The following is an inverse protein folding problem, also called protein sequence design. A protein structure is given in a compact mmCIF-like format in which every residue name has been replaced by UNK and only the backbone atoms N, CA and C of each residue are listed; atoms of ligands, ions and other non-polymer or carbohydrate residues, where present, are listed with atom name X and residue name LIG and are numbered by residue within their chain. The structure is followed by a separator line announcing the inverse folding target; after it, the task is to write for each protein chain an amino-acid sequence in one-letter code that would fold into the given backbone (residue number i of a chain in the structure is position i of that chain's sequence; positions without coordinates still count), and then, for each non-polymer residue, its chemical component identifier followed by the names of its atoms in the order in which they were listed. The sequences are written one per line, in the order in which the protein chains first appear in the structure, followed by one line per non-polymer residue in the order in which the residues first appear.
data_IF_766216807322
#
_entry.id   IF_766216807322
#
_cell.length_a   1.000
_cell.length_b   1.000
_cell.length_c   1.000
_cell.angle_alpha   90.00
_cell.angle_beta   90.00
_cell.angle_gamma   90.00
#
_symmetry.space_group_name_H-M   'P 1'
#
loop_
_entity.id
_entity.type
_entity.pdbx_description
1 polymer ?
#
# COMPACT_ATOMS: atom_id res chain seq x y z
N UNK A 1 -20.18 7.86 -13.83
CA UNK A 1 -19.05 8.52 -12.99
C UNK A 1 -19.31 9.84 -13.42
N UNK A 2 -19.64 11.07 -12.95
CA UNK A 2 -19.78 11.87 -13.63
C UNK A 2 -18.38 12.91 -13.65
N UNK A 3 -17.13 12.62 -14.06
CA UNK A 3 -16.13 13.14 -13.94
C UNK A 3 -15.92 13.06 -15.45
N UNK A 4 -15.66 14.40 -16.32
CA UNK A 4 -15.11 14.40 -17.59
C UNK A 4 -13.36 14.44 -17.77
N UNK A 5 -13.03 15.25 -16.57
CA UNK A 5 -11.47 15.12 -17.06
C UNK A 5 -10.47 15.30 -15.69
N UNK A 6 -9.48 14.60 -15.05
CA UNK A 6 -8.71 15.51 -14.03
C UNK A 6 -7.18 15.62 -14.80
N UNK A 7 -6.22 17.28 -14.66
CA UNK A 7 -5.39 17.60 -14.79
C UNK A 7 -4.99 17.73 -13.59
N UNK A 8 -3.26 16.79 -13.46
CA UNK A 8 -2.52 17.55 -12.83
C UNK A 8 -1.49 18.52 -12.80
N UNK A 9 -0.65 19.21 -12.20
CA UNK A 9 -0.18 19.78 -11.80
C UNK A 9 1.05 19.18 -12.55
N UNK A 10 1.96 20.02 -13.39
CA UNK A 10 3.21 19.73 -13.94
C UNK A 10 4.11 19.53 -13.47
N UNK A 11 5.27 18.03 -13.20
CA UNK A 11 5.70 17.75 -11.87
C UNK A 11 5.18 17.61 -10.70
N UNK A 12 3.86 17.66 -10.78
CA UNK A 12 3.39 17.20 -9.29
C UNK A 12 2.36 16.60 -8.97
N UNK A 13 2.29 15.39 -9.32
CA UNK A 13 0.73 14.34 -9.19
C UNK A 13 0.08 14.09 -7.92
N UNK A 14 0.57 14.51 -7.23
CA UNK A 14 -0.42 14.71 -6.11
C UNK A 14 -1.05 16.06 -5.96
N UNK A 15 -1.19 16.98 -6.88
CA UNK A 15 -2.04 18.55 -7.38
C UNK A 15 -2.37 18.24 -8.74
N UNK A 16 -3.86 18.77 -8.47
CA UNK A 16 -4.71 18.66 -9.74
C UNK A 16 -5.82 19.56 -9.79
N UNK A 17 -6.62 19.26 -10.73
CA UNK A 17 -7.93 19.65 -10.43
C UNK A 17 -8.78 18.68 -11.68
N UNK A 18 -9.92 18.47 -10.97
CA UNK A 18 -10.90 17.43 -11.71
C UNK A 18 -12.44 18.51 -11.88
N UNK A 19 -12.42 17.77 -13.43
CA UNK A 19 -13.32 18.69 -13.76
C UNK A 19 -14.69 17.85 -14.33
N UNK A 20 -15.74 18.31 -13.79
CA UNK A 20 -17.16 17.56 -13.66
C UNK A 20 -18.11 17.76 -14.48
N UNK A 21 -18.65 17.00 -15.61
CA UNK A 21 -19.90 16.98 -16.65
C UNK A 21 -20.85 18.35 -16.19
N UNK A 22 -21.32 19.02 -15.56
CA UNK A 22 -21.62 20.16 -15.05
C UNK A 22 -20.56 21.46 -15.26
N UNK A 23 -19.44 21.46 -15.31
CA UNK A 23 -18.70 22.27 -15.49
C UNK A 23 -18.11 22.65 -14.15
N UNK A 24 -18.54 22.08 -13.16
CA UNK A 24 -17.79 22.54 -11.81
C UNK A 24 -16.79 21.85 -11.89
N UNK A 25 -15.71 22.73 -11.38
CA UNK A 25 -14.08 22.04 -10.42
C UNK A 25 -13.94 22.12 -9.33
N UNK A 26 -13.16 20.72 -8.82
CA UNK A 26 -12.35 20.45 -7.82
C UNK A 26 -11.17 20.60 -7.53
N UNK A 27 -10.37 21.42 -6.87
CA UNK A 27 -8.84 21.58 -7.12
C UNK A 27 -8.19 20.76 -5.76
N UNK A 28 -7.45 19.71 -5.78
CA UNK A 28 -6.86 19.28 -4.98
C UNK A 28 -5.30 19.68 -4.90
N UNK A 29 -4.93 19.26 -3.76
CA UNK A 29 -3.67 19.93 -3.59
C UNK A 29 -2.88 18.97 -2.31
N UNK A 30 -1.52 18.52 -2.62
CA UNK A 30 -0.77 17.49 -1.18
C UNK A 30 -1.72 16.71 -1.39
N UNK A 31 -2.81 15.98 -1.95
CA UNK A 31 -3.35 14.48 -1.95
C UNK A 31 -2.10 13.37 -1.64
N UNK A 32 -1.65 13.30 -0.37
CA UNK A 32 -0.81 12.31 -0.26
C UNK A 32 -1.51 11.37 -1.24
N UNK A 33 -0.53 10.95 -2.03
CA UNK A 33 -0.85 9.80 -2.85
C UNK A 33 -0.98 8.04 -1.72
N UNK A 34 -1.81 8.10 -1.24
CA UNK A 34 -2.23 7.04 -0.32
C UNK A 34 -2.25 5.29 -0.80
N UNK A 35 -1.53 5.58 -1.80
CA UNK A 35 -1.61 4.36 -2.52
C UNK A 35 -0.87 2.82 -1.60
N UNK A 36 -1.54 2.04 -1.57
CA UNK A 36 -1.09 0.81 -0.56
C UNK A 36 -0.28 0.05 -1.54
N UNK A 37 1.21 0.39 -1.63
CA UNK A 37 2.10 0.19 -2.12
C UNK A 37 3.18 -1.29 -1.46
N UNK A 38 3.25 -2.61 -1.72
CA UNK A 38 4.36 -3.57 -1.67
C UNK A 38 5.72 -2.70 -1.83
N UNK A 39 6.65 -3.61 -1.60
CA UNK A 39 8.09 -3.40 -1.92
C UNK A 39 8.63 -4.38 -2.74
N UNK A 40 9.76 -4.20 -3.43
CA UNK A 40 10.70 -5.15 -4.09
C UNK A 40 10.38 -6.19 -3.21
N UNK A 41 10.90 -8.01 -3.81
CA UNK A 41 10.61 -8.74 -2.96
C UNK A 41 9.69 -9.53 -2.08
N UNK A 42 8.56 -8.73 -1.97
CA UNK A 42 7.15 -9.39 -1.63
C UNK A 42 6.56 -10.22 -2.65
N UNK A 43 6.46 -11.45 -2.22
CA UNK A 43 5.86 -12.63 -2.37
C UNK A 43 4.35 -12.17 -2.59
N UNK A 44 3.71 -12.20 -3.95
CA UNK A 44 2.59 -12.59 -4.02
C UNK A 44 1.31 -13.86 -4.68
N UNK A 45 0.56 -14.36 -3.95
CA UNK A 45 0.38 -16.12 -4.36
C UNK A 45 -0.28 -15.39 -5.81
N UNK A 46 0.06 -16.84 -6.35
CA UNK A 46 -0.68 -16.90 -8.33
C UNK A 46 -0.91 -18.41 -8.02
N UNK A 47 -1.81 -18.62 -8.81
CA UNK A 47 -2.22 -19.88 -8.93
C UNK A 47 -1.22 -21.39 -9.40
N UNK A 48 0.51 -20.98 -9.89
CA UNK A 48 1.41 -21.35 -10.49
C UNK A 48 2.39 -21.27 -9.20
N UNK A 49 2.33 -20.91 -8.22
CA UNK A 49 3.23 -20.41 -6.82
C UNK A 49 3.05 -18.87 -6.47
N UNK A 50 3.96 -18.74 -5.52
CA UNK A 50 4.42 -17.11 -5.17
C UNK A 50 5.55 -16.78 -6.11
N UNK A 51 4.88 -15.60 -6.69
CA UNK A 51 6.38 -14.49 -7.47
C UNK A 51 6.61 -13.43 -6.62
N UNK A 52 7.26 -12.62 -6.76
CA UNK A 52 7.95 -11.52 -6.45
C UNK A 52 7.17 -10.35 -6.67
N UNK A 53 6.74 -9.01 -6.48
CA UNK A 53 5.53 -8.80 -6.70
C UNK A 53 6.24 -7.45 -8.11
N UNK A 54 7.26 -7.43 -8.49
CA UNK A 54 8.16 -6.75 -9.55
C UNK A 54 7.83 -7.52 -10.42
N UNK A 55 8.19 -8.58 -11.00
CA UNK A 55 7.80 -9.33 -12.03
C UNK A 55 6.05 -9.61 -12.30
N UNK A 56 5.49 -9.29 -11.84
CA UNK A 56 4.16 -9.57 -11.79
C UNK A 56 3.71 -8.50 -12.76
N UNK A 57 2.57 -8.73 -13.84
CA UNK A 57 2.11 -7.71 -14.71
C UNK A 57 0.93 -7.48 -15.03
N UNK A 58 0.01 -6.77 -16.11
CA UNK A 58 -0.79 -6.88 -15.95
C UNK A 58 -1.50 -7.94 -16.95
N UNK A 59 -2.54 -8.33 -16.36
CA UNK A 59 -3.23 -9.87 -16.88
C UNK A 59 -2.67 -11.08 -16.24
N UNK A 60 -1.71 -11.02 -15.10
CA UNK A 60 -1.67 -11.93 -14.54
C UNK A 60 -2.19 -12.70 -13.57
N UNK A 61 -2.46 -13.60 -12.77
CA UNK A 61 -4.23 -14.09 -12.14
C UNK A 61 -3.07 -14.19 -10.58
N UNK A 62 -3.58 -13.43 -9.52
CA UNK A 62 -3.63 -13.56 -8.35
C UNK A 62 -4.49 -14.42 -7.25
N UNK A 63 -4.28 -15.18 -6.60
CA UNK A 63 -5.14 -15.50 -5.90
C UNK A 63 -4.91 -14.04 -4.52
N UNK A 64 -6.06 -13.69 -4.63
CA UNK A 64 -6.91 -12.91 -3.55
C UNK A 64 -7.63 -13.76 -2.43
N UNK A 65 -7.80 -13.43 -0.72
CA UNK A 65 -8.28 -13.72 -0.12
C UNK A 65 -9.81 -14.15 -0.15
N UNK A 66 -11.11 -13.19 -0.67
CA UNK A 66 -11.97 -12.97 -0.48
C UNK A 66 -12.90 -13.22 -2.05
N UNK A 67 -12.02 -12.87 -2.70
CA UNK A 67 -12.45 -13.00 -4.18
C UNK A 67 -12.11 -13.97 -4.98
N UNK A 68 -11.70 -14.64 -4.53
CA UNK A 68 -10.52 -15.92 -5.29
C UNK A 68 -9.66 -15.85 -6.52
N UNK A 69 -9.49 -16.26 -7.57
CA UNK A 69 -8.35 -15.65 -8.29
C UNK A 69 -9.12 -14.57 -9.06
N UNK A 70 -8.18 -13.49 -8.93
CA UNK A 70 -8.74 -12.23 -9.99
C UNK A 70 -7.46 -11.84 -10.73
N UNK A 71 -7.77 -11.23 -12.03
CA UNK A 71 -6.69 -10.73 -12.90
C UNK A 71 -6.21 -9.22 -12.57
N UNK A 72 -4.99 -9.14 -12.61
CA UNK A 72 -4.40 -7.95 -12.38
C UNK A 72 -4.47 -6.76 -13.65
N UNK A 73 -5.68 -5.88 -13.29
CA UNK A 73 -6.30 -4.91 -13.84
C UNK A 73 -5.38 -3.50 -14.27
N UNK A 74 -4.10 -3.48 -12.92
CA UNK A 74 -3.34 -2.11 -13.07
C UNK A 74 -1.97 -2.23 -12.59
N UNK A 75 -1.46 -1.94 -12.90
CA UNK A 75 0.37 -2.02 -11.78
C UNK A 75 1.34 -0.43 -12.02
N UNK A 76 0.93 -0.27 -10.65
CA UNK A 76 2.16 1.13 -10.89
C UNK A 76 2.88 1.05 -9.93
N UNK A 77 4.40 1.88 -10.62
CA UNK A 77 5.80 1.99 -9.69
C UNK A 77 5.85 3.15 -9.62
N UNK A 78 6.41 3.25 -8.20
CA UNK A 78 7.03 4.99 -7.54
C UNK A 78 8.06 4.50 -7.06
N UNK A 79 9.21 4.77 -7.89
CA UNK A 79 10.41 4.99 -7.53
C UNK A 79 10.75 5.99 -6.17
N UNK A 80 12.07 5.48 -5.50
CA UNK A 80 12.00 6.74 -4.09
C UNK A 80 14.00 6.91 -4.10
N UNK A 81 13.94 7.61 -4.57
CA UNK A 81 15.29 7.75 -4.14
C UNK A 81 16.06 8.18 -2.52
N UNK A 82 16.85 7.95 -2.18
CA UNK A 82 17.42 8.58 -0.35
C UNK A 82 17.36 9.22 0.05
N UNK A 83 17.46 10.32 -0.64
CA UNK A 83 17.06 11.98 -1.11
C UNK A 83 16.00 12.44 -0.86
N UNK A 84 14.98 12.08 -1.83
CA UNK A 84 13.76 11.81 -1.02
C UNK A 84 13.05 11.72 0.16
N UNK A 85 13.31 10.28 0.41
CA UNK A 85 13.23 9.45 1.56
C UNK A 85 13.84 10.34 2.46
N UNK A 86 15.08 10.63 3.41
CA UNK A 86 15.53 11.71 4.10
C UNK A 86 14.62 13.07 4.29
N UNK A 87 14.13 14.11 2.71
CA UNK A 87 13.43 15.21 3.13
C UNK A 87 11.88 14.91 3.23
N UNK A 88 11.26 13.18 3.35
CA UNK A 88 9.98 12.89 3.62
C UNK A 88 10.59 12.07 4.60
N UNK A 89 10.89 12.02 5.79
CA UNK A 89 10.84 10.74 6.56
C UNK A 89 9.44 9.84 6.74
N UNK A 90 7.94 10.66 6.94
CA UNK A 90 7.04 9.79 6.67
C UNK A 90 6.31 8.73 5.27
N UNK A 91 7.52 9.02 4.54
CA UNK A 91 7.55 7.82 3.32
C UNK A 91 8.22 6.97 3.38
N UNK A 92 8.80 6.94 4.13
CA UNK A 92 9.95 5.77 4.65
C UNK A 92 9.12 4.28 5.36
N UNK A 93 9.80 3.14 4.36
CA UNK A 93 8.66 1.90 4.61
C UNK A 93 8.60 1.40 5.82
N UNK A 94 7.68 0.37 6.41
CA UNK A 94 7.56 0.03 7.26
C UNK A 94 8.02 -1.35 7.35
N UNK A 95 8.61 -1.94 8.07
CA UNK A 95 9.08 -3.19 8.56
C UNK A 95 8.32 -4.09 9.58
N UNK A 96 7.54 -5.41 8.48
CA UNK A 96 6.66 -5.85 10.04
C UNK A 96 7.02 -7.40 9.81
N UNK A 97 7.74 -7.55 10.64
CA UNK A 97 8.34 -8.90 11.13
C UNK A 97 7.40 -9.86 11.30
N UNK A 98 7.60 -11.01 11.13
CA UNK A 98 7.10 -12.71 11.04
C UNK A 98 6.28 -12.67 12.09
N UNK A 99 5.13 -13.00 12.37
CA UNK A 99 4.10 -13.18 13.12
C UNK A 99 3.54 -11.84 14.36
N UNK A 100 4.32 -10.53 13.46
CA UNK A 100 3.89 -9.45 14.23
C UNK A 100 2.37 -8.54 14.54
N UNK A 101 1.73 -9.57 13.03
CA UNK A 101 0.26 -8.95 13.11
C UNK A 101 -0.82 -10.23 13.86
N UNK A 102 -0.26 -10.71 14.19
CA UNK A 102 -0.83 -11.97 15.58
C UNK A 102 -1.25 -13.15 14.10
N UNK A 103 -1.77 -14.37 14.91
CA UNK A 103 -1.75 -15.57 14.90
C UNK A 103 -0.58 -16.22 13.87
N UNK A 104 0.74 -15.99 13.70
CA UNK A 104 1.77 -16.09 13.02
C UNK A 104 1.88 -15.60 11.85
N UNK A 105 0.92 -14.37 11.51
CA UNK A 105 1.03 -13.36 10.44
C UNK A 105 1.80 -12.23 10.40
N UNK A 106 2.59 -11.89 9.69
CA UNK A 106 2.79 -12.27 8.39
C UNK A 106 3.89 -13.81 8.43
N UNK A 107 3.58 -14.86 7.72
CA UNK A 107 4.68 -15.62 7.65
C UNK A 107 5.99 -15.46 7.64
N UNK A 108 6.20 -14.42 7.01
CA UNK A 108 7.68 -13.68 6.62
C UNK A 108 7.82 -12.36 6.54
N UNK A 109 8.81 -11.98 7.06
CA UNK A 109 8.64 -10.39 7.11
C UNK A 109 8.81 -9.37 5.73
N UNK A 110 8.07 -8.60 6.00
CA UNK A 110 7.37 -8.10 5.05
C UNK A 110 7.91 -6.21 4.67
N UNK A 111 7.88 -5.71 4.09
CA UNK A 111 8.35 -4.07 3.52
C UNK A 111 7.46 -3.40 2.95
N UNK A 112 6.35 -2.73 3.29
CA UNK A 112 5.48 -1.83 2.91
C UNK A 112 5.36 -0.29 2.69
N UNK A 113 4.74 0.15 2.05
CA UNK A 113 4.56 1.90 2.22
C UNK A 113 3.93 1.53 3.46
N UNK A 114 4.12 3.17 3.79
CA UNK A 114 3.58 3.32 5.10
C UNK A 114 2.14 3.54 5.06
N UNK A 115 1.30 3.48 4.16
CA UNK A 115 -0.28 3.98 4.06
C UNK A 115 -0.75 2.56 3.42
N UNK A 116 0.16 0.99 3.50
CA UNK A 116 -0.38 0.02 2.87
C UNK A 116 -1.40 -0.31 4.13
N UNK A 117 -2.40 -0.67 4.22
CA UNK A 117 -3.28 -1.32 4.89
C UNK A 117 -3.21 -3.05 4.62
N UNK A 118 -3.08 -3.58 5.78
CA UNK A 118 -2.96 -4.69 6.50
C UNK A 118 -3.83 -5.06 7.45
N UNK A 119 -4.30 -6.47 6.86
CA UNK A 119 -5.67 -7.13 7.63
C UNK A 119 -4.80 -7.37 9.16
N UNK A 120 -5.46 -6.93 10.27
CA UNK A 120 -4.92 -7.66 11.49
C UNK A 120 -6.12 -8.10 12.19
N UNK A 121 -5.86 -9.59 13.18
CA UNK A 121 -6.84 -10.18 13.73
C UNK A 121 -6.19 -10.48 15.30
N UNK A 122 -6.61 -9.84 16.05
CA UNK A 122 -6.02 -10.30 17.48
C UNK A 122 -7.62 -10.29 18.15
N UNK A 123 -7.15 -11.13 19.22
CA UNK A 123 -8.64 -11.01 20.56
C UNK A 123 -8.88 -9.37 21.15
N UNK A 124 -8.38 -8.56 21.01
CA UNK A 124 -8.29 -7.33 21.41
C UNK A 124 -8.86 -6.39 20.53
N UNK A 125 -8.67 -6.77 19.10
CA UNK A 125 -10.08 -6.06 17.89
C UNK A 125 -11.41 -6.68 18.20
N UNK A 126 -11.21 -8.01 18.46
CA UNK A 126 -12.78 -8.35 18.64
C UNK A 126 -13.42 -7.71 19.62
N UNK A 127 -12.49 -7.08 21.43
CA UNK A 127 -12.85 -7.16 22.53
C UNK A 127 -13.21 -5.20 22.27
N UNK A 128 -12.49 -4.75 21.45
CA UNK A 128 -12.75 -3.37 21.11
C UNK A 128 -13.39 -2.48 20.43
N UNK A 129 -13.54 -3.76 19.32
CA UNK A 129 -14.21 -3.46 17.53
C UNK A 129 -15.84 -4.03 17.65
N UNK A 130 -15.65 -5.25 18.40
CA UNK A 130 -16.40 -6.14 18.04
C UNK A 130 -17.05 -7.19 16.49
N UNK A 131 -15.38 -6.73 15.79
CA UNK A 131 -14.79 -7.32 14.63
C UNK A 131 -13.54 -7.91 15.38
N UNK A 132 -13.71 -9.49 14.11
CA UNK A 132 -12.67 -10.17 14.41
C UNK A 132 -11.61 -9.92 13.89
N UNK A 133 -11.50 -9.26 13.17
CA UNK A 133 -10.45 -8.36 11.83
C UNK A 133 -10.85 -7.25 11.57
N UNK A 134 -9.44 -6.33 11.55
CA UNK A 134 -9.60 -4.55 10.94
C UNK A 134 -7.92 -4.56 9.93
N UNK A 135 -8.92 -4.12 9.31
CA UNK A 135 -7.54 -3.06 8.04
C UNK A 135 -6.72 -1.66 8.60
N UNK A 136 -5.71 -2.06 9.45
CA UNK A 136 -4.65 -1.36 10.20
C UNK A 136 -3.87 -1.06 8.84
N UNK A 137 -3.79 0.61 8.70
CA UNK A 137 -2.57 1.50 8.42
C UNK A 137 -1.09 1.40 9.07
N UNK A 138 -0.31 0.78 8.22
CA UNK A 138 1.18 0.55 8.57
C UNK A 138 1.79 1.08 9.15
N UNK A 139 1.71 2.47 8.94
CA UNK A 139 2.32 3.67 9.62
C UNK A 139 1.95 4.09 11.34
N UNK A 140 0.36 3.39 11.33
CA UNK A 140 -0.35 3.46 12.64
C UNK A 140 0.66 2.72 13.78
N UNK A 141 0.72 1.26 13.31
CA UNK A 141 0.93 0.21 13.90
C UNK A 141 2.76 0.28 13.93
N UNK A 142 4.09 1.19 13.95
CA UNK A 142 5.01 1.56 13.99
C UNK A 142 4.98 1.95 15.53
N UNK A 143 5.84 0.90 16.14
CA UNK A 143 5.93 0.80 17.61
C UNK A 143 5.12 -0.33 18.30
N UNK A 144 4.51 -1.23 17.68
CA UNK A 144 4.25 -2.50 18.11
C UNK A 144 5.39 -3.30 18.07
N UNK A 145 4.98 -4.20 18.82
CA UNK A 145 6.37 -5.43 18.76
C UNK A 145 6.15 -5.91 17.49
N UNK A 146 7.56 -6.07 16.59
CA UNK A 146 7.83 -6.38 15.52
C UNK A 146 7.66 -5.18 14.19
N UNK A 147 6.85 -4.38 14.63
CA UNK A 147 6.45 -3.51 13.93
C UNK A 147 7.58 -1.52 13.51
N UNK A 148 8.20 -1.45 12.76
CA UNK A 148 9.05 -0.58 12.59
C UNK A 148 9.14 0.34 11.35
N UNK A 149 9.25 1.41 11.45
CA UNK A 149 9.60 2.10 10.21
C UNK A 149 11.03 2.15 10.02
N UNK A 150 11.69 1.96 9.14
CA UNK A 150 12.86 1.61 8.97
C UNK A 150 14.02 2.78 7.41
N UNK A 151 14.75 3.19 7.57
CA UNK A 151 15.49 3.79 6.83
C UNK A 151 15.85 3.04 5.78
N UNK A 152 16.13 3.31 4.95
CA UNK A 152 16.31 2.81 3.40
C UNK A 152 16.98 4.25 2.34
N UNK A 153 17.95 3.60 1.78
CA UNK A 153 18.80 4.59 1.28
C UNK A 153 17.80 4.42 -0.59
N UNK A 154 16.93 3.37 -0.72
CA UNK A 154 16.27 3.65 -2.08
C UNK A 154 15.19 2.33 -2.11
N UNK A 155 13.78 2.42 -2.19
CA UNK A 155 13.07 1.51 -3.17
C UNK A 155 12.11 1.82 -3.89
N UNK A 156 11.70 1.34 -4.08
CA UNK A 156 10.50 1.00 -5.29
C UNK A 156 9.08 1.04 -4.67
N UNK A 157 8.32 1.53 -4.84
CA UNK A 157 6.62 1.30 -4.41
C UNK A 157 5.70 0.81 -5.69
N UNK A 158 5.28 -0.57 -5.65
CA UNK A 158 5.16 -1.50 -6.78
C UNK A 158 3.15 -1.66 -5.91
#
# INVERSE_FOLDING_TARGET
SNVQGIKYVEGDPESGTVTFQDGSTMTFSEIENVIPCFTPGTLIATPKGERPVEELQVGDRIITRDNGIQEIAWIGHKPMSGAQLVQNPHLQPVLIKRGALGRGLPERDMIVSPNHRVLVSSDKTQLYFDESEVLAVAKHMVGADGIHSINVLKTTYV
#
